data_IF_926858943525
#
_entry.id   IF_926858943525
#
_cell.length_a   1.000
_cell.length_b   1.000
_cell.length_c   1.000
_cell.angle_alpha   90.00
_cell.angle_beta   90.00
_cell.angle_gamma   90.00
#
_symmetry.space_group_name_H-M   'P 1'
#
loop_
_entity.id
_entity.type
_entity.pdbx_description
1 polymer ?
#
# COMPACT_ATOMS: atom_id res chain seq x y z
N UNK A 1 3.05 5.54 0.96
CA UNK A 1 2.03 4.48 0.81
C UNK A 1 0.66 4.71 0.98
N UNK A 2 -0.43 4.16 0.63
CA UNK A 2 -1.94 4.50 1.28
C UNK A 2 -2.95 3.32 1.18
N UNK A 3 -3.61 3.11 2.06
CA UNK A 3 -5.12 2.51 2.10
C UNK A 3 -5.81 3.00 2.27
N UNK A 4 -6.95 2.72 2.39
CA UNK A 4 -8.40 4.11 2.08
C UNK A 4 -8.32 4.71 3.27
N UNK A 5 -8.05 3.74 4.45
CA UNK A 5 -8.52 4.47 5.60
C UNK A 5 -7.24 4.84 6.73
N UNK A 6 -5.83 3.99 5.71
CA UNK A 6 -4.32 3.98 6.79
C UNK A 6 -4.18 3.34 7.46
N UNK A 7 -5.62 2.34 7.69
CA UNK A 7 -5.15 0.99 8.23
C UNK A 7 -3.95 -0.07 7.77
N UNK A 8 -3.11 -0.51 8.66
CA UNK A 8 -1.69 -1.39 7.86
C UNK A 8 -2.72 -2.63 6.64
N UNK A 9 -1.51 -2.09 5.76
CA UNK A 9 -1.38 -3.02 4.73
C UNK A 9 -1.99 -4.42 5.33
N UNK A 10 -2.38 -5.50 4.36
CA UNK A 10 -2.41 -7.01 4.94
C UNK A 10 -1.74 -7.33 3.55
N UNK A 11 -0.42 -7.95 3.93
CA UNK A 11 0.29 -8.76 2.88
C UNK A 11 -0.10 -10.95 2.60
N UNK A 12 -0.19 -11.32 1.77
CA UNK A 12 -0.39 -12.41 1.64
C UNK A 12 0.57 -13.06 2.18
N UNK A 13 1.09 -13.48 3.73
CA UNK A 13 2.70 -13.98 4.06
C UNK A 13 2.67 -15.35 3.97
N UNK A 14 1.81 -15.93 3.44
CA UNK A 14 1.72 -17.53 3.07
C UNK A 14 2.17 -17.66 1.25
N UNK A 15 2.25 -16.55 0.80
CA UNK A 15 2.91 -16.29 -0.63
C UNK A 15 4.04 -16.04 -0.71
N UNK A 16 5.07 -15.33 0.36
CA UNK A 16 6.47 -14.67 0.61
C UNK A 16 6.94 -15.76 0.00
N UNK A 17 8.09 -15.38 -1.19
CA UNK A 17 8.75 -16.61 -1.64
C UNK A 17 10.24 -16.45 -0.55
N UNK A 18 10.54 -17.26 0.49
CA UNK A 18 11.11 -16.68 1.38
C UNK A 18 12.69 -17.82 0.99
N UNK A 19 12.93 -18.02 -0.29
CA UNK A 19 14.38 -18.37 -0.56
C UNK A 19 14.80 -16.81 -1.38
N UNK A 20 13.92 -15.97 -2.01
CA UNK A 20 14.08 -14.60 -2.66
C UNK A 20 14.83 -13.54 -1.33
N UNK A 21 15.80 -13.21 -1.58
CA UNK A 21 16.69 -12.55 -0.36
C UNK A 21 16.24 -11.14 -0.95
N UNK A 22 16.39 -10.81 -2.06
CA UNK A 22 15.77 -9.53 -2.84
C UNK A 22 14.71 -8.99 -2.35
N UNK A 23 13.53 -9.88 -2.85
CA UNK A 23 11.86 -9.58 -2.68
C UNK A 23 11.59 -9.51 -0.73
N UNK A 24 12.63 -9.86 0.10
CA UNK A 24 12.78 -9.85 1.27
C UNK A 24 13.14 -8.42 1.64
N UNK A 25 14.27 -8.20 1.27
CA UNK A 25 15.10 -7.00 1.53
C UNK A 25 14.32 -6.10 1.65
N UNK A 26 13.73 -5.54 0.04
CA UNK A 26 12.46 -4.75 -0.88
C UNK A 26 11.28 -4.93 0.33
N UNK A 27 11.00 -6.25 0.89
CA UNK A 27 10.01 -5.77 1.81
C UNK A 27 9.83 -5.41 3.61
N UNK A 28 11.07 -5.85 3.45
CA UNK A 28 11.81 -5.22 5.02
C UNK A 28 12.13 -3.83 5.16
N UNK A 29 12.70 -3.71 3.95
CA UNK A 29 13.00 -1.14 3.84
C UNK A 29 11.61 -1.00 3.70
N UNK A 30 10.52 -1.32 3.48
CA UNK A 30 8.84 -0.97 3.41
C UNK A 30 8.19 -1.29 4.54
N UNK A 31 8.37 -2.39 5.12
CA UNK A 31 7.88 -2.72 6.12
C UNK A 31 7.08 -2.19 7.63
N UNK A 32 7.89 -1.04 7.50
CA UNK A 32 7.16 0.62 8.68
C UNK A 32 6.52 1.16 7.99
N UNK A 33 6.24 1.30 6.64
CA UNK A 33 4.77 1.83 5.92
C UNK A 33 4.01 1.03 5.53
N UNK A 34 4.39 -0.41 5.34
CA UNK A 34 3.07 -1.42 5.30
C UNK A 34 2.20 -1.28 6.40
N UNK A 35 3.09 -0.71 7.71
CA UNK A 35 2.40 -0.98 9.45
C UNK A 35 1.98 -0.07 9.28
N UNK A 36 2.34 1.51 9.21
CA UNK A 36 1.47 2.72 9.26
C UNK A 36 1.70 3.58 7.99
N UNK A 37 0.15 2.94 6.83
CA UNK A 37 0.19 3.80 5.81
C UNK A 37 -0.88 4.98 5.84
N UNK A 38 -0.61 5.64 5.10
CA UNK A 38 -1.32 7.11 4.86
C UNK A 38 -2.98 6.65 4.51
N UNK A 39 -3.57 7.42 5.29
CA UNK A 39 -5.11 7.16 4.60
C UNK A 39 -5.44 7.79 3.21
N UNK A 40 -5.77 7.29 2.03
CA UNK A 40 -6.54 7.80 1.34
C UNK A 40 -7.32 8.97 0.98
N UNK A 41 -8.18 8.92 1.93
CA UNK A 41 -9.09 9.60 2.13
C UNK A 41 -9.05 11.05 2.65
N UNK A 42 -7.80 11.11 3.59
CA UNK A 42 -7.20 11.97 4.20
C UNK A 42 -6.85 13.04 3.06
N UNK A 43 -5.90 12.37 2.22
CA UNK A 43 -5.04 12.66 1.07
C UNK A 43 -6.11 13.72 0.25
N UNK A 44 -6.70 12.51 -0.22
CA UNK A 44 -7.54 13.37 -0.98
C UNK A 44 -8.48 14.15 -0.28
N UNK A 45 -8.96 14.55 0.46
CA UNK A 45 -9.42 15.87 1.50
C UNK A 45 -8.67 16.92 1.76
N UNK A 46 -7.27 16.99 1.71
CA UNK A 46 -6.22 17.82 2.19
C UNK A 46 -5.48 18.25 1.16
N UNK A 47 -4.89 17.08 0.34
CA UNK A 47 -3.23 17.28 0.16
C UNK A 47 -3.41 17.12 -1.49
N UNK A 48 -3.86 15.87 -1.90
CA UNK A 48 -3.76 15.87 -3.27
C UNK A 48 -4.52 16.81 -4.45
N UNK A 49 -5.02 17.83 -4.44
CA UNK A 49 -5.37 18.83 -5.14
C UNK A 49 -4.09 19.32 -5.64
N UNK A 50 -3.15 19.84 -4.62
CA UNK A 50 -1.81 20.64 -4.55
C UNK A 50 -0.78 19.95 -5.07
N UNK A 51 -0.51 18.54 -4.79
CA UNK A 51 0.41 17.64 -4.86
C UNK A 51 1.39 17.34 -6.07
N UNK A 52 2.05 17.80 -5.81
CA UNK A 52 3.34 17.36 -7.48
C UNK A 52 3.93 16.12 -7.44
N UNK A 53 4.04 15.41 -6.25
CA UNK A 53 5.19 14.56 -5.82
C UNK A 53 4.65 13.22 -6.67
N UNK A 54 3.92 12.81 -7.05
CA UNK A 54 3.47 12.01 -7.68
C UNK A 54 3.46 11.47 -8.98
N UNK A 55 4.18 10.99 -9.96
CA UNK A 55 3.91 10.51 -11.53
C UNK A 55 3.23 9.49 -11.34
N UNK A 56 2.96 8.67 -10.83
CA UNK A 56 2.38 7.40 -11.23
C UNK A 56 1.55 7.24 -9.82
N UNK A 57 0.05 6.00 -10.24
CA UNK A 57 0.07 5.40 -8.69
C UNK A 57 0.09 3.68 -9.75
N UNK A 58 0.40 2.89 -8.42
CA UNK A 58 0.62 1.23 -8.56
C UNK A 58 -0.61 0.69 -7.26
N UNK A 59 -1.47 -0.30 -7.79
CA UNK A 59 -2.35 -0.98 -7.50
C UNK A 59 -1.77 -2.31 -7.69
N UNK A 60 -1.11 -2.70 -6.59
CA UNK A 60 -1.39 -4.27 -6.20
C UNK A 60 -2.30 -5.00 -6.36
N UNK A 61 -2.24 -6.36 -6.60
CA UNK A 61 -3.28 -7.40 -7.09
C UNK A 61 -3.00 -8.38 -5.59
N UNK A 62 -3.69 -9.92 -5.61
CA UNK A 62 -3.76 -10.10 -4.40
C UNK A 62 -5.33 -10.38 -4.02
N UNK A 63 -6.45 -11.18 -3.22
CA UNK A 63 -7.53 -11.50 -3.26
C UNK A 63 -8.02 -9.98 -2.50
N UNK A 64 -7.54 -9.99 -1.29
CA UNK A 64 -7.64 -8.61 -0.51
C UNK A 64 -8.13 -7.34 -1.51
N UNK A 65 -7.45 -7.34 -2.89
CA UNK A 65 -7.61 -5.69 -3.45
C UNK A 65 -9.36 -5.69 -3.64
N UNK A 66 -9.93 -7.13 -3.75
CA UNK A 66 -11.50 -6.90 -3.80
C UNK A 66 -12.40 -6.57 -2.96
N UNK A 67 -11.49 -5.97 -1.48
CA UNK A 67 -12.36 -5.67 -0.79
C UNK A 67 -12.20 -3.96 -0.28
N UNK A 68 -13.57 -3.44 -0.70
CA UNK A 68 -13.86 -1.98 -0.69
C UNK A 68 -13.06 -1.39 -1.74
N UNK A 69 -11.80 -1.43 -2.30
CA UNK A 69 -11.13 -0.89 -3.45
C UNK A 69 -11.89 -0.52 -4.92
N UNK A 70 -12.66 -1.93 -4.91
CA UNK A 70 -13.54 -1.69 -6.10
C UNK A 70 -14.83 -0.65 -6.51
N UNK A 71 -15.22 -0.23 -5.18
CA UNK A 71 -16.64 0.05 -4.67
C UNK A 71 -16.01 1.90 -4.18
N UNK A 72 -15.03 1.98 -3.47
CA UNK A 72 -14.98 3.39 -3.30
C UNK A 72 -14.36 4.13 -4.24
#
# INVERSE_FOLDING_TARGET
MFTPTGEAVKVEQWAMPEDDDDVKQIYSEYESKFNNPNSIADFVKNDMADSTDYAAIFIPGGHGAMLGLPED
#
